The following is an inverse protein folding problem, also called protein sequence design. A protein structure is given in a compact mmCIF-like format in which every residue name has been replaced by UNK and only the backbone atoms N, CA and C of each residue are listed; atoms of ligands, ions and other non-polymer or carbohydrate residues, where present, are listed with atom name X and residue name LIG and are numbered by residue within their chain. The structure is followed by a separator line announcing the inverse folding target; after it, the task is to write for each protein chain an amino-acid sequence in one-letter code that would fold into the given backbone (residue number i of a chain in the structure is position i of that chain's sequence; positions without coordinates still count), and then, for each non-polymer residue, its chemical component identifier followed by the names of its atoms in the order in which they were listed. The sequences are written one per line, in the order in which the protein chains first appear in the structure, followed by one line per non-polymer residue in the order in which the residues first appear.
data_IF_123801388192
#
_entry.id   IF_123801388192
#
_cell.length_a   1.000
_cell.length_b   1.000
_cell.length_c   1.000
_cell.angle_alpha   90.00
_cell.angle_beta   90.00
_cell.angle_gamma   90.00
#
_symmetry.space_group_name_H-M   'P 1'
#
loop_
_entity.id
_entity.type
_entity.pdbx_description
1 polymer ?
#
# COMPACT_ATOMS: atom_id res chain seq x y z
N UNK A 1 107.70 -22.30 57.13
CA UNK A 1 107.24 -20.50 57.85
C UNK A 1 106.54 -19.27 57.07
N UNK A 2 105.53 -19.06 57.80
CA UNK A 2 105.05 -17.96 57.56
C UNK A 2 104.23 -17.75 58.27
N UNK A 3 104.17 -16.81 59.48
CA UNK A 3 103.37 -15.47 59.83
C UNK A 3 102.39 -15.43 59.97
N UNK A 4 101.44 -16.14 60.81
CA UNK A 4 100.11 -16.28 61.50
C UNK A 4 100.16 -16.47 63.21
N UNK A 5 100.66 -16.05 63.81
CA UNK A 5 100.95 -16.22 64.90
C UNK A 5 100.66 -14.95 65.33
N UNK A 6 99.16 -14.95 65.86
CA UNK A 6 98.85 -13.63 66.89
C UNK A 6 99.80 -13.72 68.08
N UNK A 7 100.44 -12.84 68.65
CA UNK A 7 100.70 -13.47 70.04
C UNK A 7 100.37 -11.92 71.27
N UNK A 8 99.04 -12.67 71.84
CA UNK A 8 98.52 -11.80 73.02
C UNK A 8 99.98 -11.34 74.61
N UNK A 9 100.24 -10.53 75.10
CA UNK A 9 100.90 -10.61 75.93
C UNK A 9 100.06 -10.05 77.13
N UNK A 10 99.52 -10.61 78.12
CA UNK A 10 99.24 -10.99 79.30
C UNK A 10 99.60 -10.78 80.38
N UNK A 11 99.27 -10.08 81.83
CA UNK A 11 99.86 -10.78 83.03
C UNK A 11 98.28 -10.94 83.60
N UNK A 12 98.63 -11.37 84.76
CA UNK A 12 97.34 -11.81 85.51
C UNK A 12 98.33 -11.97 87.23
N UNK A 13 97.77 -11.48 88.32
CA UNK A 13 98.41 -10.99 89.73
C UNK A 13 100.08 -11.34 89.49
N UNK A 14 100.75 -10.20 88.89
CA UNK A 14 101.93 -10.00 88.90
C UNK A 14 103.04 -10.99 88.34
N UNK A 15 102.53 -12.10 87.56
CA UNK A 15 103.56 -13.14 86.55
C UNK A 15 102.97 -12.12 84.98
N UNK A 16 103.96 -12.33 84.69
CA UNK A 16 103.92 -12.35 82.77
C UNK A 16 104.53 -13.82 82.27
N UNK A 17 103.07 -13.92 81.71
CA UNK A 17 103.08 -15.35 80.90
C UNK A 17 102.74 -15.12 79.56
N UNK A 18 104.16 -15.57 78.70
CA UNK A 18 103.42 -15.65 77.19
C UNK A 18 103.65 -16.82 76.96
N UNK A 19 103.04 -17.71 76.23
CA UNK A 19 102.67 -19.10 75.77
C UNK A 19 103.10 -19.48 74.33
N UNK A 20 103.92 -20.18 74.51
CA UNK A 20 103.93 -20.91 72.45
C UNK A 20 104.58 -22.17 72.52
N UNK A 21 103.56 -23.28 71.73
CA UNK A 21 104.04 -24.78 71.41
C UNK A 21 103.33 -25.31 71.44
N UNK A 22 102.79 -26.43 70.65
CA UNK A 22 101.64 -27.64 70.42
C UNK A 22 102.09 -28.62 71.98
N UNK A 23 100.29 -29.22 72.35
CA UNK A 23 100.43 -29.73 73.56
C UNK A 23 101.71 -30.80 73.67
N UNK A 24 102.34 -30.77 74.89
CA UNK A 24 103.36 -31.35 75.71
C UNK A 24 104.14 -31.28 76.85
N UNK A 25 104.87 -30.38 76.22
CA UNK A 25 106.15 -29.73 77.48
C UNK A 25 105.64 -28.32 77.30
N UNK A 26 106.23 -27.71 78.39
CA UNK A 26 106.19 -25.77 78.71
C UNK A 26 107.43 -25.28 78.91
N UNK A 27 108.56 -24.63 78.08
CA UNK A 27 109.41 -24.32 78.96
C UNK A 27 109.48 -22.37 78.48
N UNK A 28 109.74 -21.52 79.71
CA UNK A 28 109.73 -20.49 79.58
C UNK A 28 110.96 -19.73 79.29
N UNK A 29 110.80 -18.85 78.38
CA UNK A 29 111.94 -18.12 78.39
C UNK A 29 111.32 -16.38 78.32
N UNK A 30 113.04 -16.03 78.70
CA UNK A 30 112.60 -13.87 78.40
C UNK A 30 113.52 -13.43 77.72
N UNK A 31 113.29 -12.81 76.86
CA UNK A 31 114.47 -12.49 76.03
C UNK A 31 114.71 -10.95 75.92
N UNK A 32 115.85 -10.57 76.32
CA UNK A 32 116.59 -8.96 77.16
C UNK A 32 116.24 -7.87 75.65
N UNK A 33 115.42 -7.03 76.10
CA UNK A 33 115.12 -5.99 75.12
C UNK A 33 116.36 -5.17 74.28
N UNK A 34 117.38 -5.15 75.20
CA UNK A 34 118.50 -4.40 74.79
C UNK A 34 119.88 -5.44 74.26
N UNK A 35 119.69 -6.46 74.37
CA UNK A 35 120.67 -7.95 73.74
C UNK A 35 120.39 -8.03 72.84
N UNK A 36 119.06 -8.84 73.14
CA UNK A 36 118.15 -9.73 72.49
C UNK A 36 118.58 -11.12 72.76
N UNK A 37 119.08 -11.79 73.43
CA UNK A 37 119.61 -12.62 73.95
C UNK A 37 118.76 -12.85 75.01
N UNK A 38 118.30 -14.75 74.57
CA UNK A 38 117.35 -15.80 75.54
C UNK A 38 117.66 -16.30 76.40
N UNK A 39 117.05 -16.23 77.76
CA UNK A 39 117.41 -16.32 79.00
C UNK A 39 116.09 -17.35 79.22
N UNK A 40 116.62 -17.96 79.92
CA UNK A 40 115.23 -19.82 80.64
C UNK A 40 115.06 -19.03 81.94
N UNK A 41 114.15 -18.16 82.46
CA UNK A 41 113.95 -17.36 83.64
C UNK A 41 112.59 -15.99 83.36
N UNK A 42 112.57 -15.91 84.28
CA UNK A 42 111.22 -14.64 84.39
C UNK A 42 110.98 -13.49 84.50
N UNK A 43 110.18 -13.26 83.92
CA UNK A 43 110.34 -11.03 84.02
C UNK A 43 110.01 -10.58 85.09
N UNK A 44 109.60 -10.76 86.32
CA UNK A 44 109.01 -10.23 87.15
C UNK A 44 109.83 -9.09 88.20
N UNK A 45 111.40 -9.53 87.98
CA UNK A 45 112.39 -9.03 88.85
C UNK A 45 112.38 -7.22 88.45
N UNK A 46 111.97 -7.02 87.25
CA UNK A 46 112.78 -5.88 86.29
C UNK A 46 111.47 -4.76 86.15
N UNK A 47 110.30 -4.51 85.94
CA UNK A 47 109.59 -3.43 85.03
C UNK A 47 108.61 -3.79 85.82
N UNK A 48 107.93 -2.85 86.77
CA UNK A 48 105.96 -2.54 86.85
C UNK A 48 105.13 -1.25 86.33
N UNK A 49 104.52 -2.18 85.40
CA UNK A 49 102.90 -1.13 84.78
C UNK A 49 102.11 -2.01 84.71
N UNK A 50 100.68 -1.55 84.37
CA UNK A 50 99.65 -2.28 84.18
C UNK A 50 98.56 -2.15 83.04
N UNK A 51 97.53 -2.77 82.97
CA UNK A 51 96.81 -2.48 81.56
C UNK A 51 95.30 -3.08 81.97
N UNK A 52 94.72 -2.61 81.40
CA UNK A 52 92.89 -2.80 81.34
C UNK A 52 91.97 -3.64 80.10
N UNK A 53 91.95 -4.30 79.75
CA UNK A 53 90.63 -4.58 78.92
C UNK A 53 90.32 -4.70 77.76
N UNK A 54 91.86 -4.33 76.95
CA UNK A 54 92.26 -4.02 75.06
C UNK A 54 91.70 -2.85 74.54
N UNK A 55 91.94 -1.72 75.45
CA UNK A 55 91.49 -0.35 75.23
C UNK A 55 92.34 0.44 75.91
N UNK A 56 93.96 1.18 75.47
CA UNK A 56 94.52 1.52 76.41
C UNK A 56 93.94 3.02 76.43
N UNK A 57 94.54 3.11 78.06
CA UNK A 57 93.82 4.58 78.67
C UNK A 57 94.86 5.62 78.63
N UNK A 58 94.67 6.37 78.28
CA UNK A 58 95.59 8.04 78.20
C UNK A 58 95.20 9.00 79.07
N UNK A 59 95.55 9.53 79.81
CA UNK A 59 95.21 10.69 80.60
C UNK A 59 95.46 12.11 79.98
N UNK A 60 96.18 12.08 79.17
CA UNK A 60 96.18 13.15 78.25
C UNK A 60 96.73 12.81 76.70
N UNK A 61 96.62 13.87 75.87
CA UNK A 61 97.04 13.78 74.89
C UNK A 61 98.61 13.29 74.74
N UNK A 62 99.50 13.80 75.64
CA UNK A 62 100.84 13.48 75.78
C UNK A 62 101.03 12.47 76.60
N UNK A 63 100.16 11.93 76.97
CA UNK A 63 100.37 10.34 77.44
C UNK A 63 100.18 9.44 76.41
N UNK A 64 98.89 9.71 75.69
CA UNK A 64 98.87 9.28 74.40
C UNK A 64 99.98 9.49 73.20
N UNK A 65 100.51 10.43 73.09
CA UNK A 65 101.83 10.30 72.07
C UNK A 65 102.88 9.14 72.78
N UNK A 66 102.91 8.58 74.05
CA UNK A 66 104.09 8.17 74.16
C UNK A 66 103.79 6.57 73.99
N UNK A 67 102.34 6.26 73.62
CA UNK A 67 101.93 4.78 73.20
C UNK A 67 102.34 4.33 72.03
N UNK A 68 103.06 3.33 72.14
CA UNK A 68 103.32 2.55 70.94
C UNK A 68 102.94 2.74 69.57
N UNK A 69 103.70 3.45 68.14
CA UNK A 69 102.44 3.64 67.14
C UNK A 69 102.14 2.16 66.44
N UNK A 70 101.17 1.66 66.95
CA UNK A 70 100.80 0.28 66.35
C UNK A 70 99.22 0.51 65.21
N UNK A 71 99.32 0.57 64.34
CA UNK A 71 98.38 0.99 63.41
C UNK A 71 96.71 0.31 63.89
N UNK A 72 95.73 0.54 63.56
CA UNK A 72 94.36 -0.04 64.42
C UNK A 72 94.35 -0.29 65.96
N UNK A 73 95.22 0.22 66.84
CA UNK A 73 95.65 0.47 68.41
C UNK A 73 94.74 1.14 68.65
N UNK A 74 93.25 1.06 69.55
CA UNK A 74 92.82 2.08 70.42
C UNK A 74 93.19 2.43 71.66
N UNK A 75 92.78 3.62 71.91
CA UNK A 75 92.99 4.04 72.70
C UNK A 75 92.09 5.46 73.50
N UNK A 76 91.73 5.67 74.64
CA UNK A 76 90.49 6.19 74.83
C UNK A 76 91.35 7.24 75.85
N UNK A 77 91.30 8.54 75.26
CA UNK A 77 91.59 9.92 76.32
C UNK A 77 90.69 10.40 77.14
N UNK A 78 91.33 10.31 78.57
CA UNK A 78 90.80 10.68 79.27
C UNK A 78 89.96 12.33 79.86
N UNK A 79 91.02 12.88 79.31
CA UNK A 79 90.93 14.49 79.50
C UNK A 79 90.35 15.10 78.60
N UNK A 80 89.62 14.21 77.50
CA UNK A 80 88.16 14.40 76.55
C UNK A 80 87.33 13.67 76.58
N UNK A 81 87.45 13.05 77.04
CA UNK A 81 86.79 11.48 76.89
C UNK A 81 86.38 11.32 75.22
N UNK A 82 87.34 10.96 74.76
CA UNK A 82 87.15 10.49 73.34
C UNK A 82 87.84 9.33 73.43
N UNK A 83 87.09 8.32 72.32
CA UNK A 83 88.24 6.90 71.90
C UNK A 83 88.96 7.58 70.51
N UNK A 84 90.37 7.19 70.26
CA UNK A 84 91.22 7.10 69.00
C UNK A 84 91.81 6.16 69.05
N UNK A 85 91.70 6.03 67.49
CA UNK A 85 92.21 4.85 66.98
C UNK A 85 93.93 5.62 66.51
N UNK A 86 94.66 4.84 66.44
CA UNK A 86 96.08 4.93 65.79
C UNK A 86 96.42 4.34 64.23
N UNK A 87 96.22 4.92 63.59
CA UNK A 87 96.84 4.94 62.01
C UNK A 87 98.38 5.10 61.82
N UNK A 88 98.94 4.11 62.48
CA UNK A 88 100.82 4.14 62.21
C UNK A 88 101.30 5.18 62.06
N UNK A 89 100.61 6.56 62.00
CA UNK A 89 101.55 7.75 62.39
C UNK A 89 100.85 8.86 62.95
N UNK A 90 99.56 8.47 63.10
CA UNK A 90 99.12 9.38 64.06
C UNK A 90 97.82 8.86 64.90
N UNK A 91 97.45 9.70 65.63
CA UNK A 91 95.97 9.24 66.70
C UNK A 91 94.57 10.34 66.18
N UNK A 92 93.64 9.69 64.94
CA UNK A 92 92.38 9.95 64.94
C UNK A 92 91.20 9.87 65.82
N UNK A 93 90.71 11.17 66.31
CA UNK A 93 89.29 10.89 67.04
C UNK A 93 88.18 9.83 66.14
N UNK A 94 87.49 9.13 67.07
CA UNK A 94 86.26 8.19 65.72
C UNK A 94 84.95 8.82 65.83
N UNK A 95 84.97 9.97 66.81
CA UNK A 95 84.30 10.50 66.50
C UNK A 95 83.90 12.25 66.85
N UNK A 96 83.53 12.94 65.50
CA UNK A 96 83.44 14.71 65.20
C UNK A 96 82.26 14.35 65.53
N UNK A 97 82.23 15.38 66.70
CA UNK A 97 80.66 15.91 67.07
C UNK A 97 79.83 16.78 66.05
N UNK A 98 80.62 17.37 65.14
CA UNK A 98 80.13 18.39 64.23
C UNK A 98 79.13 17.95 63.44
N UNK A 99 79.79 16.63 62.45
CA UNK A 99 79.56 15.88 61.61
C UNK A 99 78.03 15.11 61.96
N UNK A 100 77.67 14.28 63.10
CA UNK A 100 77.14 14.09 63.47
C UNK A 100 76.09 15.48 63.55
N UNK A 101 75.82 16.07 64.09
CA UNK A 101 74.87 17.26 64.12
C UNK A 101 74.61 17.84 62.98
N UNK A 102 75.38 17.99 62.08
CA UNK A 102 74.83 18.23 60.39
C UNK A 102 73.96 17.20 59.76
N UNK A 103 74.80 15.91 59.79
CA UNK A 103 73.72 14.51 59.75
C UNK A 103 72.29 14.63 60.04
N UNK A 104 72.16 14.54 61.43
CA UNK A 104 71.23 15.04 62.40
C UNK A 104 70.38 16.31 61.45
N UNK A 105 70.59 17.76 61.07
CA UNK A 105 69.94 18.82 60.79
C UNK A 105 69.39 18.29 59.31
N UNK A 106 70.24 17.52 57.96
CA UNK A 106 69.73 16.66 56.92
C UNK A 106 68.82 16.06 56.87
N UNK A 107 68.64 15.19 57.92
CA UNK A 107 67.85 13.97 58.03
C UNK A 107 66.43 14.88 58.94
N UNK A 108 66.50 15.41 59.59
CA UNK A 108 65.55 16.28 59.98
C UNK A 108 65.00 16.98 58.63
N UNK A 109 65.49 17.80 58.05
CA UNK A 109 65.09 18.31 56.77
C UNK A 109 63.80 17.69 55.90
N UNK A 110 65.47 16.28 55.69
CA UNK A 110 64.20 15.12 54.81
C UNK A 110 63.36 14.74 55.18
N UNK A 111 63.39 14.26 56.35
CA UNK A 111 61.67 14.11 57.17
C UNK A 111 60.78 15.06 56.89
N UNK A 112 61.04 16.04 57.34
CA UNK A 112 60.07 17.33 57.31
C UNK A 112 59.54 17.52 55.89
N UNK A 113 60.08 17.20 54.87
CA UNK A 113 59.94 17.25 53.15
C UNK A 113 59.39 16.07 53.04
N UNK A 114 59.72 14.71 53.02
CA UNK A 114 58.98 13.35 53.04
C UNK A 114 57.68 13.32 53.56
N UNK A 115 57.56 14.24 54.59
CA UNK A 115 55.94 14.36 55.75
C UNK A 115 55.01 15.23 54.68
N UNK A 116 55.40 16.52 54.00
CA UNK A 116 55.05 17.73 53.42
C UNK A 116 54.69 16.55 51.95
N UNK A 117 55.59 15.73 51.54
CA UNK A 117 54.97 15.04 50.26
C UNK A 117 53.78 13.61 50.17
N UNK A 118 54.05 13.17 51.55
CA UNK A 118 53.13 12.18 51.90
C UNK A 118 51.70 12.91 52.17
N UNK A 119 51.37 13.62 52.99
CA UNK A 119 50.35 14.72 52.86
C UNK A 119 49.82 15.59 52.29
N UNK A 120 50.23 16.04 51.29
CA UNK A 120 49.80 16.40 49.76
C UNK A 120 49.20 14.92 48.83
N UNK A 121 50.36 14.06 49.11
CA UNK A 121 49.82 12.97 47.71
C UNK A 121 48.70 12.50 48.47
N UNK A 122 48.67 12.03 49.81
CA UNK A 122 47.22 11.71 50.82
C UNK A 122 45.92 12.47 50.41
N UNK A 123 46.12 14.31 50.37
CA UNK A 123 45.15 14.97 50.33
C UNK A 123 44.49 14.67 48.32
N UNK A 124 45.72 14.62 47.78
CA UNK A 124 45.16 14.30 46.37
C UNK A 124 44.25 12.69 46.11
N UNK A 125 44.66 12.03 46.83
CA UNK A 125 44.06 10.49 46.80
C UNK A 125 42.82 10.49 47.47
N UNK A 126 42.58 11.25 48.35
CA UNK A 126 41.12 11.35 49.48
C UNK A 126 40.39 11.90 48.56
N UNK A 127 40.79 13.78 47.91
CA UNK A 127 39.78 14.26 46.80
C UNK A 127 39.67 12.90 46.18
N UNK A 128 40.43 12.18 45.32
CA UNK A 128 39.95 11.08 43.95
C UNK A 128 38.80 10.35 44.51
N UNK A 129 39.18 9.72 46.11
CA UNK A 129 38.56 8.37 46.22
C UNK A 129 37.08 9.05 46.53
N UNK A 130 37.14 10.42 47.09
CA UNK A 130 35.71 11.07 47.53
C UNK A 130 34.62 10.78 46.35
N UNK A 131 35.70 11.54 45.25
CA UNK A 131 34.35 12.13 43.88
C UNK A 131 34.10 10.62 43.61
N UNK A 132 35.10 9.88 43.32
CA UNK A 132 34.73 8.10 43.00
C UNK A 132 33.39 7.97 43.72
N UNK A 133 33.32 7.82 44.88
CA UNK A 133 32.50 7.77 45.84
C UNK A 133 31.25 8.34 45.19
N UNK A 134 30.86 9.78 45.17
CA UNK A 134 30.17 10.44 44.94
C UNK A 134 29.11 9.65 43.53
N UNK A 135 30.35 9.59 42.20
CA UNK A 135 29.93 8.82 41.62
C UNK A 135 29.51 7.44 41.37
N UNK A 136 29.95 6.86 42.16
CA UNK A 136 29.04 5.56 42.81
C UNK A 136 27.73 5.84 43.16
N UNK A 137 27.46 6.66 43.76
CA UNK A 137 26.38 6.70 44.78
C UNK A 137 25.64 7.71 43.82
N UNK A 138 25.73 8.45 42.80
CA UNK A 138 25.05 8.61 41.70
C UNK A 138 24.67 7.27 40.43
N UNK A 139 25.75 6.54 40.40
CA UNK A 139 25.46 5.40 38.97
C UNK A 139 24.03 4.27 40.32
N UNK A 140 24.19 3.92 41.49
CA UNK A 140 23.34 3.34 42.65
C UNK A 140 22.23 3.73 41.92
N UNK A 141 21.75 5.25 42.28
CA UNK A 141 20.28 5.98 42.02
C UNK A 141 20.08 5.63 40.65
N UNK A 142 20.37 5.78 40.07
CA UNK A 142 20.18 5.81 38.36
C UNK A 142 20.22 3.87 38.18
N UNK A 143 20.66 3.36 38.44
CA UNK A 143 20.36 1.83 38.35
C UNK A 143 19.11 1.81 38.85
N UNK A 144 18.75 2.49 40.29
CA UNK A 144 17.27 2.03 41.08
C UNK A 144 15.94 2.58 40.70
N UNK A 145 16.60 3.64 39.76
CA UNK A 145 15.53 4.42 39.40
C UNK A 145 14.64 3.88 38.04
N UNK A 146 16.07 2.89 37.24
CA UNK A 146 16.18 2.02 35.75
C UNK A 146 15.20 0.81 36.56
N UNK A 147 15.37 0.30 37.44
CA UNK A 147 14.79 -1.02 38.01
C UNK A 147 13.54 -0.73 37.91
N UNK A 148 13.16 0.48 38.94
CA UNK A 148 11.73 1.21 39.28
C UNK A 148 10.50 1.39 37.79
N UNK A 149 11.53 1.55 36.96
CA UNK A 149 10.67 1.86 35.30
C UNK A 149 10.62 0.43 34.54
N UNK A 150 11.44 -0.46 35.21
CA UNK A 150 11.25 -1.93 34.39
C UNK A 150 9.92 -2.58 34.96
N UNK A 151 10.26 -2.60 36.26
CA UNK A 151 9.14 -3.40 37.05
C UNK A 151 7.91 -2.54 36.55
N UNK A 152 7.14 -1.55 36.75
CA UNK A 152 6.07 -0.48 35.72
C UNK A 152 5.93 -1.00 34.83
N UNK A 153 6.90 -1.09 33.50
CA UNK A 153 6.59 -1.43 32.43
C UNK A 153 6.10 -2.83 32.27
N UNK A 154 6.74 -3.83 33.43
CA UNK A 154 6.26 -5.32 33.09
C UNK A 154 5.18 -5.70 33.64
N UNK A 155 4.59 -4.71 34.71
CA UNK A 155 3.14 -4.77 35.37
C UNK A 155 2.08 -4.24 33.99
N UNK A 156 2.60 -3.28 33.11
CA UNK A 156 1.79 -2.69 32.18
C UNK A 156 1.86 -3.99 31.21
N UNK A 157 2.75 -4.71 30.56
CA UNK A 157 3.22 -5.83 29.53
C UNK A 157 2.17 -7.07 29.95
N UNK A 158 1.99 -7.37 31.27
CA UNK A 158 1.30 -8.46 31.90
C UNK A 158 -0.47 -8.14 32.03
N UNK A 159 -0.71 -6.48 32.18
CA UNK A 159 -1.92 -6.44 31.85
C UNK A 159 -2.34 -6.58 30.81
N UNK A 160 -1.60 -6.03 29.64
CA UNK A 160 -1.91 -6.06 28.04
C UNK A 160 -1.94 -7.88 27.78
N UNK A 161 -1.47 -8.50 28.02
CA UNK A 161 -1.24 -9.72 27.99
C UNK A 161 -2.50 -10.53 28.05
N UNK A 162 -3.19 -10.35 29.64
CA UNK A 162 -4.51 -10.53 29.75
C UNK A 162 -5.73 -10.05 28.66
N UNK A 163 -5.67 -8.77 28.41
CA UNK A 163 -6.57 -7.97 27.73
C UNK A 163 -6.60 -8.81 26.48
N UNK A 164 -5.14 -8.94 25.67
CA UNK A 164 -5.13 -9.93 24.62
C UNK A 164 -5.49 -11.52 23.86
N UNK A 165 -5.58 -12.26 25.49
CA UNK A 165 -5.94 -13.80 25.54
C UNK A 165 -7.69 -13.27 25.75
N UNK A 166 -8.01 -12.39 26.37
CA UNK A 166 -9.24 -12.05 26.83
C UNK A 166 -10.07 -11.71 24.64
N UNK A 167 -9.38 -10.86 23.90
CA UNK A 167 -9.65 -10.99 22.94
C UNK A 167 -9.61 -11.86 21.50
N UNK A 168 -8.48 -12.66 21.82
CA UNK A 168 -8.84 -13.85 21.19
C UNK A 168 -9.49 -14.91 21.26
N UNK A 169 -9.97 -14.64 22.45
CA UNK A 169 -11.21 -15.95 22.89
C UNK A 169 -12.21 -15.47 22.49
N UNK A 170 -12.60 -13.97 22.52
CA UNK A 170 -13.78 -13.16 21.77
C UNK A 170 -13.71 -13.53 20.41
N UNK A 171 -12.73 -13.32 19.31
CA UNK A 171 -11.97 -13.85 18.06
C UNK A 171 -12.43 -14.73 17.41
N UNK A 172 -12.18 -16.01 18.70
CA UNK A 172 -12.90 -17.43 18.23
C UNK A 172 -13.93 -17.77 18.01
N UNK A 173 -14.53 -16.95 19.16
CA UNK A 173 -16.08 -17.13 19.06
C UNK A 173 -16.73 -16.38 17.91
N UNK A 174 -16.32 -15.42 17.72
CA UNK A 174 -17.27 -14.33 16.36
C UNK A 174 -16.75 -15.27 15.02
N UNK A 175 -15.49 -15.50 14.80
CA UNK A 175 -15.40 -16.75 13.61
C UNK A 175 -16.16 -17.78 13.62
N UNK A 176 -16.56 -18.15 14.54
CA UNK A 176 -17.62 -19.23 14.86
C UNK A 176 -18.48 -18.93 14.50
N UNK A 177 -19.10 -17.86 14.79
CA UNK A 177 -20.69 -17.39 14.20
C UNK A 177 -20.85 -17.06 13.24
N UNK A 178 -19.49 -16.26 12.28
CA UNK A 178 -19.63 -15.84 11.04
C UNK A 178 -19.71 -17.09 10.39
N UNK A 179 -19.27 -18.67 10.94
CA UNK A 179 -19.27 -19.55 9.93
C UNK A 179 -20.75 -20.34 9.40
N UNK A 180 -21.05 -19.99 11.34
CA UNK A 180 -22.55 -20.24 10.96
C UNK A 180 -23.61 -19.80 9.85
N UNK A 181 -23.71 -18.33 10.26
CA UNK A 181 -24.03 -17.44 9.48
C UNK A 181 -23.94 -17.83 7.51
N UNK A 182 -22.80 -17.82 7.37
CA UNK A 182 -22.44 -17.94 5.94
C UNK A 182 -22.88 -19.21 5.46
N UNK A 183 -22.94 -20.41 6.29
CA UNK A 183 -24.17 -21.65 6.06
C UNK A 183 -25.27 -21.20 5.78
N UNK A 184 -26.23 -20.57 6.50
CA UNK A 184 -27.56 -20.13 6.59
C UNK A 184 -27.98 -19.36 5.57
N UNK A 185 -26.79 -18.32 5.15
CA UNK A 185 -26.77 -17.77 3.78
C UNK A 185 -27.15 -18.45 2.26
N UNK A 186 -26.31 -19.67 2.68
CA UNK A 186 -25.88 -20.75 1.65
C UNK A 186 -27.28 -21.12 1.32
N UNK A 187 -27.97 -21.77 2.71
CA UNK A 187 -29.09 -22.72 2.38
C UNK A 187 -30.42 -21.19 1.59
N UNK A 188 -30.58 -20.36 2.21
CA UNK A 188 -31.54 -19.47 1.81
C UNK A 188 -30.83 -19.28 0.42
N UNK A 189 -29.70 -18.95 -0.22
CA UNK A 189 -29.85 -18.77 -1.53
C UNK A 189 -30.24 -19.99 -2.85
N UNK A 190 -30.19 -21.24 -2.06
CA UNK A 190 -30.35 -22.55 -2.85
C UNK A 190 -32.13 -22.27 -2.55
N UNK A 191 -32.63 -21.80 -1.33
CA UNK A 191 -34.21 -21.74 -1.44
C UNK A 191 -34.47 -20.98 -2.32
N UNK A 192 -34.18 -19.82 -2.79
CA UNK A 192 -34.47 -18.73 -3.50
C UNK A 192 -34.34 -19.12 -4.88
N UNK A 193 -33.36 -20.20 -5.31
CA UNK A 193 -32.97 -20.56 -6.61
C UNK A 193 -34.49 -21.48 -6.96
N UNK A 194 -34.47 -22.54 -6.00
CA UNK A 194 -35.76 -23.52 -6.20
C UNK A 194 -37.39 -22.68 -6.29
N UNK A 195 -37.31 -21.54 -5.95
CA UNK A 195 -38.64 -20.57 -5.85
C UNK A 195 -38.81 -19.72 -7.74
N UNK A 196 -37.13 -19.28 -7.98
CA UNK A 196 -37.03 -18.69 -9.67
C UNK A 196 -37.28 -19.81 -10.30
N UNK A 197 -37.16 -21.04 -10.05
CA UNK A 197 -37.65 -22.23 -10.94
C UNK A 197 -39.01 -22.14 -11.19
N UNK A 198 -39.65 -22.01 -10.28
CA UNK A 198 -41.18 -22.67 -9.73
C UNK A 198 -42.05 -21.55 -10.73
N UNK A 199 -41.33 -20.22 -10.25
CA UNK A 199 -42.28 -19.10 -10.96
C UNK A 199 -41.91 -18.89 -12.26
N UNK A 200 -41.16 -19.31 -13.15
CA UNK A 200 -40.56 -19.25 -14.19
C UNK A 200 -42.00 -19.95 -15.05
N UNK A 201 -41.53 -21.72 -14.30
CA UNK A 201 -42.58 -22.43 -14.60
C UNK A 201 -44.54 -22.20 -14.93
N UNK A 202 -44.79 -21.38 -13.64
CA UNK A 202 -45.69 -20.92 -13.60
C UNK A 202 -46.51 -19.36 -15.01
N UNK A 203 -44.94 -18.92 -14.63
CA UNK A 203 -44.96 -17.78 -16.32
C UNK A 203 -45.65 -18.06 -17.45
N UNK A 204 -44.83 -19.55 -17.47
CA UNK A 204 -44.76 -20.46 -19.03
C UNK A 204 -46.37 -20.71 -19.43
N UNK A 205 -46.96 -21.33 -18.29
CA UNK A 205 -48.19 -21.66 -18.08
C UNK A 205 -49.00 -20.88 -18.17
N UNK A 206 -49.00 -19.72 -18.05
CA UNK A 206 -49.75 -18.46 -18.04
C UNK A 206 -49.94 -18.13 -19.17
N UNK A 207 -48.64 -18.10 -20.02
CA UNK A 207 -48.25 -17.82 -20.97
C UNK A 207 -48.84 -18.51 -22.48
N UNK A 208 -49.14 -19.73 -22.17
CA UNK A 208 -49.46 -20.73 -22.83
C UNK A 208 -51.00 -20.39 -22.93
N UNK A 209 -51.62 -20.21 -21.28
CA UNK A 209 -53.19 -20.37 -21.40
C UNK A 209 -53.91 -18.44 -22.09
N UNK A 210 -52.61 -17.86 -22.03
CA UNK A 210 -53.53 -16.67 -22.40
C UNK A 210 -52.99 -16.75 -24.32
N UNK A 211 -52.05 -17.46 -24.63
CA UNK A 211 -52.15 -18.06 -26.12
C UNK A 211 -53.51 -19.06 -26.70
N UNK A 212 -53.89 -19.73 -25.89
CA UNK A 212 -55.21 -20.20 -26.34
C UNK A 212 -56.58 -19.44 -25.94
N UNK A 213 -56.64 -18.87 -24.96
CA UNK A 213 -57.35 -17.53 -25.06
C UNK A 213 -57.75 -16.97 -26.34
N UNK A 214 -56.51 -15.86 -27.41
CA UNK A 214 -56.27 -15.44 -27.87
C UNK A 214 -57.24 -16.15 -28.97
N UNK A 215 -56.94 -17.23 -29.57
CA UNK A 215 -57.50 -17.92 -30.73
C UNK A 215 -59.21 -18.48 -30.24
N UNK A 216 -59.32 -18.61 -28.80
CA UNK A 216 -60.99 -18.74 -28.79
C UNK A 216 -61.72 -17.62 -29.09
N UNK A 217 -60.97 -16.34 -28.35
CA UNK A 217 -61.40 -14.97 -28.25
C UNK A 217 -60.65 -13.73 -28.85
N UNK A 218 -60.32 -13.94 -30.15
CA UNK A 218 -59.68 -12.94 -31.22
C UNK A 218 -60.08 -11.42 -30.51
N UNK A 219 -59.31 -10.64 -30.01
CA UNK A 219 -59.39 -8.74 -29.64
C UNK A 219 -59.44 -8.68 -30.53
N UNK A 220 -60.54 -7.50 -30.33
CA UNK A 220 -60.79 -6.86 -31.65
C UNK A 220 -60.17 -5.73 -32.37
N UNK A 221 -58.64 -5.63 -32.35
CA UNK A 221 -57.93 -4.83 -32.48
C UNK A 221 -56.44 -5.35 -31.92
N UNK A 222 -55.34 -5.12 -32.71
CA UNK A 222 -53.47 -4.97 -31.81
C UNK A 222 -53.46 -4.11 -30.70
N UNK A 223 -54.47 -2.93 -30.74
CA UNK A 223 -54.96 -1.67 -30.19
C UNK A 223 -55.16 -2.27 -28.63
N UNK A 224 -55.97 -3.43 -28.69
CA UNK A 224 -56.93 -3.72 -27.42
C UNK A 224 -56.02 -5.08 -27.22
N UNK A 225 -55.61 -5.88 -27.80
CA UNK A 225 -54.40 -6.63 -27.31
C UNK A 225 -53.26 -6.11 -26.48
N UNK A 226 -53.12 -5.37 -26.97
CA UNK A 226 -51.77 -4.73 -26.64
C UNK A 226 -51.94 -3.69 -25.21
N UNK A 227 -53.03 -3.47 -25.15
CA UNK A 227 -53.79 -2.99 -23.90
C UNK A 227 -54.01 -3.52 -22.66
N UNK A 228 -54.18 -4.80 -23.06
CA UNK A 228 -54.78 -5.81 -22.24
C UNK A 228 -53.84 -6.69 -21.79
N UNK A 229 -52.66 -6.85 -22.57
CA UNK A 229 -51.68 -7.95 -22.45
C UNK A 229 -50.39 -6.99 -23.00
N UNK A 230 -50.22 -5.90 -21.85
CA UNK A 230 -48.81 -5.01 -22.11
C UNK A 230 -47.59 -5.31 -22.27
N UNK A 231 -46.97 -6.67 -22.23
CA UNK A 231 -45.68 -7.48 -22.51
C UNK A 231 -46.21 -8.13 -24.22
N UNK A 232 -46.87 -8.30 -24.77
CA UNK A 232 -47.23 -8.45 -26.08
C UNK A 232 -46.44 -7.95 -26.83
N UNK A 233 -45.42 -8.38 -27.44
CA UNK A 233 -44.29 -8.14 -28.32
C UNK A 233 -44.99 -7.91 -29.89
N UNK A 234 -44.37 -7.43 -31.01
CA UNK A 234 -44.79 -7.52 -32.61
C UNK A 234 -45.21 -8.34 -33.04
N UNK A 235 -45.96 -9.13 -33.68
CA UNK A 235 -45.81 -11.07 -34.35
C UNK A 235 -47.13 -10.47 -35.00
N UNK A 236 -47.58 -11.99 -35.55
CA UNK A 236 -48.73 -12.20 -36.45
C UNK A 236 -49.39 -12.81 -35.09
N UNK A 237 -51.02 -12.01 -34.97
CA UNK A 237 -52.15 -12.52 -34.26
C UNK A 237 -53.57 -12.33 -35.13
N UNK A 238 -54.26 -13.15 -34.52
CA UNK A 238 -55.28 -13.09 -35.06
C UNK A 238 -56.32 -12.03 -34.15
N UNK A 239 -56.99 -11.28 -34.97
CA UNK A 239 -57.91 -10.19 -34.04
C UNK A 239 -59.58 -10.36 -35.04
N UNK A 240 -60.17 -10.31 -34.50
CA UNK A 240 -61.77 -9.94 -34.71
C UNK A 240 -62.51 -8.44 -34.40
N UNK A 241 -62.36 -7.58 -35.57
CA UNK A 241 -62.89 -6.51 -35.58
C UNK A 241 -64.51 -6.37 -35.12
N UNK A 242 -65.11 -7.77 -35.75
CA UNK A 242 -66.60 -7.62 -35.35
C UNK A 242 -66.63 -8.78 -34.48
N UNK A 243 -66.38 -8.56 -32.82
CA UNK A 243 -66.90 -9.39 -31.93
C UNK A 243 -67.89 -10.49 -31.88
N UNK A 244 -68.62 -10.36 -32.59
CA UNK A 244 -69.98 -10.93 -32.83
C UNK A 244 -70.08 -12.17 -34.28
N UNK A 245 -69.08 -11.64 -35.16
CA UNK A 245 -69.13 -12.64 -36.50
C UNK A 245 -67.84 -13.31 -36.70
N UNK A 246 -67.76 -14.17 -36.16
CA UNK A 246 -66.31 -15.59 -36.37
C UNK A 246 -65.98 -15.09 -38.13
N UNK A 247 -66.66 -15.06 -38.42
CA UNK A 247 -66.33 -14.68 -40.30
C UNK A 247 -65.23 -13.76 -40.38
N UNK A 248 -64.92 -12.60 -39.16
CA UNK A 248 -64.50 -11.45 -39.27
C UNK A 248 -63.12 -11.87 -38.66
N UNK A 249 -63.14 -12.68 -38.23
CA UNK A 249 -61.51 -13.06 -37.53
C UNK A 249 -60.25 -13.34 -38.92
N UNK A 250 -59.38 -12.48 -38.68
CA UNK A 250 -58.27 -12.00 -39.39
C UNK A 250 -57.10 -12.28 -38.99
N UNK A 251 -55.90 -12.70 -39.41
CA UNK A 251 -54.53 -12.95 -39.03
C UNK A 251 -54.41 -11.53 -39.45
N UNK A 252 -53.78 -11.15 -38.71
CA UNK A 252 -52.81 -9.68 -39.13
C UNK A 252 -51.26 -9.54 -38.58
N UNK A 253 -50.32 -8.41 -38.86
CA UNK A 253 -49.49 -8.21 -37.98
C UNK A 253 -49.86 -7.53 -37.15
N UNK A 254 -49.55 -7.24 -36.28
CA UNK A 254 -49.43 -6.07 -35.08
C UNK A 254 -48.22 -6.20 -34.24
N UNK A 255 -47.86 -4.62 -34.78
CA UNK A 255 -46.78 -3.71 -34.38
C UNK A 255 -46.67 -3.10 -32.74
N UNK A 256 -46.54 -3.84 -32.04
CA UNK A 256 -46.88 -3.83 -30.61
C UNK A 256 -45.38 -2.30 -30.14
N UNK A 257 -44.57 -1.90 -31.21
CA UNK A 257 -43.90 -0.99 -31.17
C UNK A 257 -43.76 0.40 -31.43
N UNK A 258 -44.73 0.48 -32.85
CA UNK A 258 -45.05 1.62 -33.29
C UNK A 258 -46.27 2.36 -32.65
N UNK A 259 -46.22 3.75 -32.80
CA UNK A 259 -46.97 4.73 -32.28
C UNK A 259 -47.01 4.93 -30.68
N UNK A 260 -45.83 5.00 -30.29
CA UNK A 260 -45.46 4.50 -28.86
C UNK A 260 -46.59 3.61 -28.47
N UNK A 261 -45.85 2.86 -28.80
CA UNK A 261 -46.56 1.28 -28.65
C UNK A 261 -47.85 0.71 -28.34
N UNK A 262 -49.18 1.77 -29.13
CA UNK A 262 -50.42 1.41 -29.03
C UNK A 262 -50.91 0.12 -29.35
N UNK A 263 -49.72 -0.88 -30.04
CA UNK A 263 -50.42 -1.70 -31.06
C UNK A 263 -50.95 -1.40 -32.11
N UNK A 264 -50.14 -1.27 -33.33
CA UNK A 264 -50.66 -1.06 -34.90
C UNK A 264 -50.96 -2.54 -35.46
N UNK A 265 -51.99 -2.22 -36.07
CA UNK A 265 -52.93 -3.20 -36.90
C UNK A 265 -52.26 -2.81 -38.42
N UNK A 266 -51.00 -3.96 -39.30
CA UNK A 266 -50.89 -3.80 -40.45
C UNK A 266 -51.22 -5.11 -41.70
N UNK A 267 -51.71 -3.84 -42.65
CA UNK A 267 -52.31 -4.68 -43.22
C UNK A 267 -51.54 -5.04 -44.83
N UNK A 268 -50.78 -5.87 -45.67
CA UNK A 268 -50.06 -6.36 -46.48
C UNK A 268 -50.90 -6.24 -47.94
N UNK A 269 -49.98 -6.02 -48.76
CA UNK A 269 -50.39 -6.28 -50.45
C UNK A 269 -49.15 -6.95 -51.22
N UNK A 270 -49.79 -6.69 -52.63
CA UNK A 270 -49.15 -7.88 -53.44
C UNK A 270 -47.70 -6.58 -54.11
N UNK A 271 -48.10 -5.54 -53.82
CA UNK A 271 -47.50 -3.92 -54.17
C UNK A 271 -46.99 -2.95 -53.71
N UNK A 272 -46.06 -3.68 -52.31
CA UNK A 272 -45.24 -3.29 -51.40
C UNK A 272 -43.72 -3.14 -52.24
N UNK A 273 -43.16 -3.54 -52.86
CA UNK A 273 -42.35 -2.82 -53.82
C UNK A 273 -42.10 -2.05 -54.62
N UNK A 274 -40.97 -1.34 -55.02
CA UNK A 274 -41.30 -0.09 -56.19
C UNK A 274 -41.22 -0.71 -57.68
N UNK A 275 -42.43 0.02 -58.01
CA UNK A 275 -42.63 -1.17 -59.63
C UNK A 275 -42.49 0.24 -60.40
N UNK A 276 -41.82 -0.01 -61.79
CA UNK A 276 -41.35 1.03 -62.58
C UNK A 276 -42.63 0.98 -63.62
N UNK A 277 -42.89 2.09 -64.29
CA UNK A 277 -43.92 2.47 -65.32
C UNK A 277 -43.27 2.50 -66.61
N UNK A 278 -43.63 2.51 -67.38
CA UNK A 278 -43.03 2.93 -68.54
C UNK A 278 -43.95 2.33 -70.34
N UNK A 279 -43.72 3.13 -71.14
CA UNK A 279 -44.81 2.88 -71.94
C UNK A 279 -46.06 3.03 -72.34
N UNK A 280 -46.56 3.68 -71.39
CA UNK A 280 -47.89 4.68 -71.18
C UNK A 280 -48.28 6.02 -71.13
N UNK A 281 -48.30 6.41 -72.40
CA UNK A 281 -49.21 7.47 -72.88
C UNK A 281 -50.11 8.11 -72.10
N UNK A 282 -51.26 7.27 -72.67
CA UNK A 282 -52.59 7.84 -72.04
C UNK A 282 -52.78 7.81 -70.79
N UNK A 283 -53.59 8.98 -70.51
CA UNK A 283 -54.03 9.48 -68.83
C UNK A 283 -54.58 8.11 -68.30
N UNK A 284 -53.99 7.53 -67.19
CA UNK A 284 -54.18 6.46 -66.14
C UNK A 284 -53.89 5.23 -66.93
N UNK A 285 -53.25 5.28 -68.30
CA UNK A 285 -53.65 3.69 -69.02
C UNK A 285 -52.85 2.43 -68.61
N UNK A 286 -51.57 2.85 -67.78
CA UNK A 286 -51.34 2.10 -66.38
C UNK A 286 -51.89 1.56 -65.76
N UNK A 287 -52.89 0.61 -65.27
CA UNK A 287 -53.48 0.11 -64.15
C UNK A 287 -52.46 -1.14 -63.40
N UNK A 288 -52.45 -0.38 -61.88
CA UNK A 288 -52.49 -1.67 -60.76
C UNK A 288 -53.14 -1.50 -59.81
N UNK A 289 -53.91 -2.92 -59.84
CA UNK A 289 -55.12 -3.20 -59.01
C UNK A 289 -54.05 -3.93 -58.18
N UNK A 290 -54.37 -3.10 -56.63
CA UNK A 290 -53.88 -3.67 -55.06
C UNK A 290 -54.66 -5.43 -54.55
N UNK A 291 -53.82 -6.14 -54.59
CA UNK A 291 -54.46 -7.59 -54.08
C UNK A 291 -53.85 -7.45 -52.33
N UNK A 292 -54.88 -7.41 -51.53
CA UNK A 292 -54.07 -7.28 -50.27
C UNK A 292 -54.59 -8.90 -49.52
N UNK A 293 -53.78 -8.74 -48.18
CA UNK A 293 -53.37 -10.14 -47.75
C UNK A 293 -55.22 -10.99 -47.35
N UNK A 294 -55.68 -9.78 -47.42
CA UNK A 294 -57.08 -10.30 -46.64
C UNK A 294 -58.43 -9.57 -46.66
N UNK A 295 -59.49 -9.91 -46.59
CA UNK A 295 -60.79 -9.44 -47.98
C UNK A 295 -61.11 -7.87 -47.42
N UNK A 296 -62.03 -7.18 -48.60
CA UNK A 296 -61.92 -5.77 -48.49
C UNK A 296 -62.97 -5.72 -47.30
N UNK A 297 -64.07 -6.74 -46.66
CA UNK A 297 -64.72 -6.44 -45.56
C UNK A 297 -64.12 -6.47 -44.44
N UNK A 298 -62.95 -7.25 -44.08
CA UNK A 298 -62.07 -7.31 -43.30
C UNK A 298 -61.62 -6.00 -43.15
N UNK A 299 -60.85 -5.65 -43.91
CA UNK A 299 -60.21 -4.45 -44.19
C UNK A 299 -61.10 -3.08 -43.69
N UNK A 300 -62.27 -2.72 -43.94
CA UNK A 300 -63.63 -1.78 -43.94
C UNK A 300 -63.72 -1.98 -42.80
N UNK A 301 -64.18 -3.19 -41.91
CA UNK A 301 -64.46 -3.35 -40.45
C UNK A 301 -63.25 -3.01 -39.99
N UNK A 302 -62.00 -3.28 -39.68
CA UNK A 302 -60.46 -3.24 -38.90
C UNK A 302 -60.72 -1.22 -39.06
N UNK A 303 -60.96 -0.69 -40.17
CA UNK A 303 -60.96 0.47 -40.29
C UNK A 303 -61.70 1.30 -39.70
N UNK A 304 -63.10 0.83 -39.21
CA UNK A 304 -63.98 1.41 -39.06
C UNK A 304 -63.78 1.14 -37.42
N UNK A 305 -63.40 0.30 -36.77
CA UNK A 305 -62.91 -0.16 -35.40
C UNK A 305 -61.75 1.00 -34.97
N UNK A 306 -60.93 1.36 -35.64
CA UNK A 306 -59.68 2.54 -35.52
C UNK A 306 -59.90 3.70 -35.59
N UNK A 307 -59.46 4.26 -34.73
CA UNK A 307 -58.97 5.75 -34.44
C UNK A 307 -58.37 6.47 -35.20
N UNK A 308 -57.08 5.70 -36.04
CA UNK A 308 -56.68 6.35 -37.15
C UNK A 308 -55.88 5.27 -37.72
N UNK A 309 -56.15 5.97 -39.33
CA UNK A 309 -55.35 4.39 -40.31
C UNK A 309 -54.79 5.61 -41.13
N UNK A 310 -53.26 4.69 -41.66
CA UNK A 310 -52.61 5.74 -42.88
C UNK A 310 -52.00 4.38 -43.38
N UNK A 311 -51.63 5.34 -44.98
CA UNK A 311 -51.11 4.21 -45.98
C UNK A 311 -50.28 4.91 -46.35
N UNK A 312 -49.12 4.49 -47.05
CA UNK A 312 -47.99 5.53 -47.74
C UNK A 312 -48.03 5.48 -48.96
N UNK A 313 -47.98 5.78 -49.93
CA UNK A 313 -47.61 6.35 -50.96
C UNK A 313 -46.30 6.95 -51.46
N UNK A 314 -45.32 6.62 -52.64
CA UNK A 314 -44.59 7.46 -53.07
C UNK A 314 -44.95 7.24 -54.84
N UNK A 315 -44.47 8.56 -55.37
CA UNK A 315 -43.97 8.36 -56.90
C UNK A 315 -43.00 9.03 -57.57
N UNK A 316 -42.12 8.25 -57.74
CA UNK A 316 -40.96 8.99 -58.43
C UNK A 316 -41.43 9.01 -59.83
N UNK A 317 -40.99 10.38 -60.24
CA UNK A 317 -41.50 10.60 -62.00
C UNK A 317 -39.93 11.51 -62.51
N UNK A 318 -40.17 11.11 -63.80
CA UNK A 318 -39.12 11.84 -64.72
C UNK A 318 -39.82 12.13 -66.11
N UNK A 319 -40.36 13.33 -66.28
CA UNK A 319 -40.99 14.07 -67.37
C UNK A 319 -42.38 13.32 -67.59
N UNK A 320 -42.72 12.99 -66.07
CA UNK A 320 -44.12 12.31 -66.06
C UNK A 320 -44.77 12.91 -64.79
N UNK A 321 -46.11 13.57 -64.96
CA UNK A 321 -47.42 14.51 -64.04
C UNK A 321 -48.20 13.63 -63.16
N UNK A 322 -49.12 14.39 -62.17
CA UNK A 322 -50.02 13.97 -61.80
C UNK A 322 -51.62 14.49 -62.53
N UNK A 323 -51.20 15.92 -62.92
CA UNK A 323 -52.57 17.16 -63.40
C UNK A 323 -51.60 17.97 -64.69
N UNK A 324 -50.75 17.41 -65.45
CA UNK A 324 -50.36 17.98 -66.23
C UNK A 324 -51.36 17.77 -67.52
N UNK A 325 -52.21 18.88 -68.02
CA UNK A 325 -52.77 18.98 -69.16
C UNK A 325 -54.29 17.99 -68.78
N UNK A 326 -54.60 17.48 -67.61
CA UNK A 326 -55.71 16.35 -67.23
C UNK A 326 -54.98 15.14 -66.16
N UNK A 327 -56.08 14.67 -65.83
CA UNK A 327 -55.51 13.86 -64.33
C UNK A 327 -54.77 12.64 -64.99
N UNK A 328 -53.38 12.96 -65.58
CA UNK A 328 -52.81 11.40 -66.20
C UNK A 328 -52.48 10.25 -65.05
N UNK A 329 -52.20 10.68 -63.85
CA UNK A 329 -51.43 9.74 -62.54
C UNK A 329 -52.96 10.35 -61.63
N UNK A 330 -52.83 8.91 -60.50
CA UNK A 330 -53.77 9.10 -59.49
C UNK A 330 -53.89 7.46 -59.01
N UNK A 331 -54.71 7.57 -57.38
CA UNK A 331 -55.00 6.54 -56.99
C UNK A 331 -56.57 6.20 -56.97
N UNK A 332 -56.79 5.24 -56.75
CA UNK A 332 -58.42 4.98 -56.51
C UNK A 332 -58.68 4.47 -55.19
N UNK A 333 -59.62 5.10 -54.71
CA UNK A 333 -60.66 4.69 -53.27
C UNK A 333 -60.81 3.31 -53.09
N UNK A 334 -61.07 2.74 -52.00
CA UNK A 334 -62.08 1.73 -51.61
C UNK A 334 -63.23 1.64 -52.38
N UNK A 335 -63.81 2.83 -52.56
CA UNK A 335 -65.22 3.19 -53.29
C UNK A 335 -65.02 3.02 -55.05
N UNK A 336 -63.97 2.91 -55.06
CA UNK A 336 -63.85 3.26 -56.81
C UNK A 336 -63.21 4.93 -57.17
N UNK A 337 -62.91 5.72 -55.91
CA UNK A 337 -63.15 7.48 -56.24
C UNK A 337 -61.75 7.14 -56.95
N UNK A 338 -61.99 7.68 -58.22
CA UNK A 338 -60.83 8.61 -58.18
C UNK A 338 -59.79 9.99 -57.92
N UNK A 339 -59.35 9.43 -57.27
CA UNK A 339 -58.65 10.83 -55.92
C UNK A 339 -57.88 11.45 -56.70
N UNK A 340 -58.12 12.59 -56.31
CA UNK A 340 -56.90 14.06 -56.91
C UNK A 340 -56.21 14.52 -55.63
N UNK A 341 -55.52 13.39 -54.78
CA UNK A 341 -54.40 14.17 -54.10
C UNK A 341 -53.54 12.96 -53.70
N UNK A 342 -52.62 13.46 -53.33
CA UNK A 342 -51.03 12.89 -53.36
C UNK A 342 -50.71 12.29 -51.50
N UNK A 343 -50.12 11.35 -51.16
CA UNK A 343 -49.47 11.73 -49.92
C UNK A 343 -49.36 12.89 -49.47
N UNK A 344 -49.84 12.93 -48.33
CA UNK A 344 -49.39 14.30 -47.05
C UNK A 344 -50.23 15.60 -47.90
N UNK A 345 -51.34 15.69 -48.58
CA UNK A 345 -52.35 16.04 -48.82
C UNK A 345 -53.83 15.72 -48.60
N UNK A 346 -54.71 16.65 -48.28
CA UNK A 346 -56.38 16.37 -48.35
C UNK A 346 -56.72 15.67 -49.45
N UNK A 347 -57.77 14.51 -48.77
CA UNK A 347 -58.47 14.03 -50.10
C UNK A 347 -59.25 15.48 -51.17
N UNK A 348 -58.89 14.67 -52.44
CA UNK A 348 -59.09 15.57 -53.91
C UNK A 348 -58.64 17.36 -53.69
N UNK A 349 -57.31 17.55 -52.96
CA UNK A 349 -56.96 18.85 -52.74
C UNK A 349 -55.82 19.32 -54.29
N UNK A 350 -55.56 18.55 -55.01
CA UNK A 350 -55.12 18.31 -56.40
C UNK A 350 -53.46 19.07 -55.99
N UNK A 351 -52.99 18.74 -54.97
CA UNK A 351 -51.54 18.66 -54.23
C UNK A 351 -50.70 17.09 -53.28
N UNK A 352 -49.81 17.52 -53.21
CA UNK A 352 -48.65 16.42 -52.39
C UNK A 352 -48.33 17.09 -51.20
N UNK A 353 -47.60 16.47 -50.41
CA UNK A 353 -47.18 17.15 -49.55
C UNK A 353 -46.17 18.16 -49.39
N UNK A 354 -45.70 18.42 -50.77
CA UNK A 354 -44.79 19.66 -50.69
C UNK A 354 -45.94 20.85 -51.16
N UNK A 355 -46.70 20.59 -51.94
CA UNK A 355 -47.96 21.62 -52.18
C UNK A 355 -48.41 22.39 -50.39
N UNK A 356 -48.74 21.34 -50.15
CA UNK A 356 -49.41 21.62 -48.28
C UNK A 356 -48.58 22.94 -48.05
N UNK A 357 -47.16 21.95 -48.05
CA UNK A 357 -46.17 23.23 -46.47
C UNK A 357 -45.74 24.00 -48.00
N UNK A 358 -45.69 24.48 -49.56
CA UNK A 358 -45.38 25.47 -49.90
C UNK A 358 -43.79 25.42 -50.10
N UNK A 359 -43.62 23.76 -50.20
CA UNK A 359 -42.39 23.40 -50.08
C UNK A 359 -41.88 22.76 -51.21
N UNK A 360 -42.97 22.61 -52.30
CA UNK A 360 -42.04 21.99 -53.69
C UNK A 360 -41.30 22.99 -54.54
N UNK A 361 -39.90 21.98 -55.05
CA UNK A 361 -38.85 22.75 -56.06
C UNK A 361 -39.28 24.07 -56.36
N UNK A 362 -40.78 23.46 -57.93
CA UNK A 362 -41.20 25.11 -58.07
C UNK A 362 -42.40 25.06 -57.49
N UNK A 363 -42.60 26.32 -56.54
CA UNK A 363 -43.43 26.76 -55.92
C UNK A 363 -45.34 26.66 -56.44
N UNK A 364 -45.16 27.08 -58.15
CA UNK A 364 -46.47 27.41 -58.89
C UNK A 364 -46.75 25.95 -58.76
N UNK A 365 -46.45 24.80 -58.45
CA UNK A 365 -47.09 23.69 -58.76
C UNK A 365 -47.46 23.23 -57.46
N UNK A 366 -48.43 22.11 -57.68
CA UNK A 366 -49.18 21.70 -56.18
C UNK A 366 -48.40 20.33 -56.03
N UNK A 367 -47.39 19.36 -56.62
CA UNK A 367 -46.95 18.60 -56.39
C UNK A 367 -45.05 18.49 -57.67
N UNK A 368 -43.89 17.86 -56.76
CA UNK A 368 -42.91 18.05 -57.40
C UNK A 368 -42.84 17.52 -58.91
N UNK A 369 -43.48 16.13 -59.04
CA UNK A 369 -43.84 15.44 -60.72
C UNK A 369 -44.43 15.80 -61.83
N UNK A 370 -45.50 17.38 -61.10
CA UNK A 370 -46.21 18.51 -61.82
C UNK A 370 -45.38 18.91 -62.58
N UNK A 371 -44.17 19.12 -62.73
CA UNK A 371 -42.65 20.28 -63.03
C UNK A 371 -43.00 19.55 -64.43
N UNK A 372 -42.90 18.16 -64.85
CA UNK A 372 -43.13 17.34 -65.73
C UNK A 372 -41.53 17.94 -66.83
N UNK A 373 -40.66 17.69 -66.44
CA UNK A 373 -38.95 17.99 -66.81
C UNK A 373 -38.50 16.66 -66.85
N UNK A 374 -37.24 16.90 -67.84
CA UNK A 374 -36.18 15.94 -67.78
C UNK A 374 -35.72 16.00 -66.73
N UNK A 375 -35.97 16.21 -65.09
CA UNK A 375 -35.46 16.15 -63.78
C UNK A 375 -36.02 14.96 -63.07
N UNK A 376 -35.37 13.97 -62.30
CA UNK A 376 -35.62 13.41 -61.24
C UNK A 376 -36.57 13.73 -60.20
N UNK A 377 -38.01 14.15 -59.92
CA UNK A 377 -38.36 14.50 -58.46
C UNK A 377 -39.39 13.32 -57.83
N UNK A 378 -39.99 13.65 -57.01
CA UNK A 378 -40.74 12.67 -55.91
C UNK A 378 -41.84 13.28 -55.25
N UNK A 379 -43.02 12.51 -55.02
CA UNK A 379 -43.68 13.13 -54.22
C UNK A 379 -44.39 11.72 -53.42
N UNK A 380 -44.50 11.72 -51.99
CA UNK A 380 -44.72 10.67 -50.95
C UNK A 380 -45.15 11.17 -49.71
N UNK A 381 -45.95 10.34 -49.33
CA UNK A 381 -45.99 10.89 -47.73
C UNK A 381 -47.56 10.12 -47.32
N UNK A 382 -47.99 10.13 -46.23
CA UNK A 382 -49.02 9.40 -45.97
C UNK A 382 -50.74 10.08 -46.30
N UNK A 383 -51.54 8.80 -46.97
CA UNK A 383 -53.12 8.91 -46.99
C UNK A 383 -53.47 8.62 -45.64
N UNK A 384 -54.48 9.27 -45.06
CA UNK A 384 -54.92 9.62 -43.70
C UNK A 384 -56.39 9.79 -43.71
N UNK A 385 -56.80 9.93 -44.58
CA UNK A 385 -58.79 9.52 -44.72
C UNK A 385 -58.89 8.56 -45.23
N UNK A 386 -59.00 8.00 -43.60
CA UNK A 386 -59.94 6.77 -43.09
C UNK A 386 -61.10 6.40 -44.37
N UNK A 387 -62.18 7.63 -44.63
CA UNK A 387 -62.95 7.24 -45.72
C UNK A 387 -63.07 7.00 -46.70
N UNK A 388 -61.39 6.69 -47.46
CA UNK A 388 -61.34 6.59 -48.75
C UNK A 388 -59.96 5.48 -49.04
N UNK A 389 -59.76 5.22 -47.81
CA UNK A 389 -58.37 3.84 -47.36
C UNK A 389 -59.31 2.67 -47.73
N UNK A 390 -58.61 1.77 -47.99
CA UNK A 390 -57.23 1.62 -48.38
C UNK A 390 -57.20 2.33 -50.14
N UNK A 391 -55.77 2.26 -50.80
CA UNK A 391 -55.55 2.22 -51.83
C UNK A 391 -56.15 0.78 -52.38
N UNK A 392 -57.13 0.84 -53.75
CA UNK A 392 -57.55 -0.43 -54.16
C UNK A 392 -56.80 -0.46 -55.56
N UNK A 393 -56.15 0.99 -56.21
CA UNK A 393 -55.73 0.76 -57.41
C UNK A 393 -54.76 2.14 -57.73
N UNK A 394 -53.63 1.68 -58.59
CA UNK A 394 -52.48 3.09 -59.07
C UNK A 394 -52.79 3.03 -60.58
N UNK A 395 -52.67 4.25 -60.80
CA UNK A 395 -53.15 4.59 -62.42
C UNK A 395 -52.15 5.46 -62.75
N UNK A 396 -51.06 5.34 -63.70
CA UNK A 396 -50.19 6.33 -64.11
C UNK A 396 -50.18 6.43 -65.79
N UNK A 397 -50.01 7.70 -66.69
CA UNK A 397 -50.18 7.80 -67.93
C UNK A 397 -48.82 8.61 -67.91
N UNK A 398 -49.09 9.53 -69.38
CA UNK A 398 -47.69 9.94 -69.36
C UNK A 398 -46.17 10.21 -68.86
N UNK A 399 -46.30 8.49 -69.31
CA UNK A 399 -45.22 7.20 -69.24
C UNK A 399 -44.12 6.91 -70.41
N UNK A 400 -44.46 7.63 -71.62
CA UNK A 400 -43.81 6.86 -72.91
C UNK A 400 -42.95 7.73 -73.89
N UNK A 401 -42.10 7.38 -74.35
CA UNK A 401 -41.32 8.22 -75.37
C UNK A 401 -41.87 8.96 -76.14
N UNK A 402 -42.03 10.38 -76.09
CA UNK A 402 -42.39 11.22 -77.09
C UNK A 402 -41.37 12.15 -77.50
N UNK A 403 -41.11 12.37 -78.95
CA UNK A 403 -39.83 13.14 -79.61
C UNK A 403 -38.21 12.65 -79.06
N UNK A 404 -37.94 11.64 -78.43
CA UNK A 404 -36.94 11.37 -77.84
C UNK A 404 -36.50 11.90 -76.25
N UNK A 405 -37.71 11.86 -75.41
CA UNK A 405 -37.88 12.31 -74.74
C UNK A 405 -38.12 11.34 -73.46
N UNK A 406 -37.76 10.42 -72.84
CA UNK A 406 -37.96 9.44 -71.87
C UNK A 406 -39.11 9.71 -70.58
N UNK A 407 -39.72 9.48 -70.59
CA UNK A 407 -41.33 9.74 -69.64
C UNK A 407 -41.25 8.50 -69.02
N UNK A 408 -40.82 8.32 -67.25
CA UNK A 408 -40.73 7.05 -66.58
C UNK A 408 -41.41 7.73 -65.26
N UNK A 409 -42.06 6.23 -64.53
CA UNK A 409 -42.30 6.58 -63.38
C UNK A 409 -42.16 5.24 -62.31
N UNK A 410 -41.77 5.15 -61.08
CA UNK A 410 -41.47 4.48 -60.47
C UNK A 410 -42.58 4.38 -59.12
N UNK A 411 -43.54 3.72 -58.73
CA UNK A 411 -44.55 3.85 -57.67
C UNK A 411 -44.49 2.95 -56.74
N UNK A 412 -44.55 3.15 -55.40
CA UNK A 412 -44.64 2.29 -53.70
C UNK A 412 -45.84 2.92 -53.43
N UNK A 413 -46.72 1.67 -53.03
CA UNK A 413 -47.40 1.56 -51.96
C UNK A 413 -46.72 1.14 -50.52
N UNK A 414 -47.34 1.43 -48.96
CA UNK A 414 -47.57 0.79 -47.85
C UNK A 414 -48.12 0.14 -47.73
N UNK A 415 -47.84 -0.45 -46.68
CA UNK A 415 -49.34 -1.26 -46.32
C UNK A 415 -50.50 -0.19 -45.07
N UNK A 416 -51.33 -0.64 -45.20
CA UNK A 416 -52.35 -0.06 -44.59
C UNK A 416 -52.36 -0.29 -42.88
N UNK A 417 -51.56 0.65 -42.12
CA UNK A 417 -51.84 0.61 -40.89
C UNK A 417 -53.06 1.38 -40.05
N UNK A 418 -53.18 0.43 -39.06
CA UNK A 418 -54.37 1.19 -38.51
C UNK A 418 -54.66 0.96 -36.85
N UNK A 419 -54.71 1.87 -35.90
CA UNK A 419 -54.84 1.98 -34.31
C UNK A 419 -56.05 2.87 -33.96
N UNK A 420 -56.31 2.45 -32.40
CA UNK A 420 -57.11 3.16 -31.67
C UNK A 420 -56.14 4.42 -30.73
#
# INVERSE_FOLDING_TARGET
MNHDSTAFVGCDQDKCCACFGPKGNIEKYFIDPQTGTEHKESCSKQFSTFLNEGTLTASDKKSLEKIPNVPGLLSYREDNKQLYVNQGSKWQALSNEQEVLQLNRVLKLDVEFLKKKINSNSAVVNGQLTNLKKKIVSQEKAIRNQGKQLEEQNNTIEKDRNKIEIFENKTRVLEKEIQILKNKTRSQENEIQVQKIETKKQEDKYKDILKRMDILHPPVSCSILKKKIPSTISGKYYINPKAQSSSMTVQVYCDMTDKNGVGVTEIGHDSESSIKVDGYEAAGRYSRKIKYDTTMDQIVAIISGSKNCEQFVKYKCYNAGFWFGGPTSRWVSRTGSRMRNWGGAKSNSRKCACGVTSSCIDRSVGCNCDQNNNVWTEDSGYLIDKSTLPVTELRFGDTSTFSGNNEIGYHTIGKLRCWA
#
